data_IF_187780957217
#
_entry.id   IF_187780957217
#
_cell.length_a   1.000
_cell.length_b   1.000
_cell.length_c   1.000
_cell.angle_alpha   90.00
_cell.angle_beta   90.00
_cell.angle_gamma   90.00
#
_symmetry.space_group_name_H-M   'P 1'
#
loop_
_entity.id
_entity.type
_entity.pdbx_description
1 polymer ?
#
# COMPACT_ATOMS: atom_id res chain seq x y z
N UNK A 1 -21.50 2.09 -7.80
CA UNK A 1 -20.94 1.01 -8.10
C UNK A 1 -19.30 1.23 -7.80
N UNK A 2 -18.93 0.89 -6.86
CA UNK A 2 -17.73 0.77 -6.11
C UNK A 2 -16.90 0.11 -6.84
N UNK A 3 -15.51 0.02 -7.36
CA UNK A 3 -14.81 -0.50 -7.97
C UNK A 3 -14.28 -1.85 -7.15
N UNK A 4 -14.04 -1.38 -5.92
CA UNK A 4 -14.09 -3.07 -4.88
C UNK A 4 -14.80 -4.22 -5.48
N UNK A 5 -16.62 -3.50 -6.09
CA UNK A 5 -17.93 -5.08 -5.99
C UNK A 5 -17.17 -5.64 -7.70
N UNK A 6 -16.44 -5.20 -8.05
CA UNK A 6 -15.38 -5.43 -9.55
C UNK A 6 -14.31 -6.01 -9.51
N UNK A 7 -13.68 -5.75 -8.21
CA UNK A 7 -12.69 -6.85 -8.14
C UNK A 7 -12.54 -8.63 -7.77
N UNK A 8 -12.10 -9.23 -8.07
CA UNK A 8 -12.12 -10.57 -8.03
C UNK A 8 -11.81 -11.13 -6.35
N UNK A 9 -12.08 -12.09 -5.96
CA UNK A 9 -11.58 -11.92 -4.57
C UNK A 9 -10.73 -13.03 -4.12
N UNK A 10 -9.45 -12.13 -4.93
CA UNK A 10 -8.03 -12.92 -5.50
C UNK A 10 -6.84 -12.27 -5.47
N UNK A 11 -5.40 -12.04 -5.30
CA UNK A 11 -4.79 -11.42 -5.85
C UNK A 11 -4.62 -10.88 -7.59
N UNK A 12 -4.53 -9.63 -7.75
CA UNK A 12 -4.75 -9.48 -9.56
C UNK A 12 -3.50 -9.80 -9.88
N UNK A 13 -3.79 -10.47 -11.25
CA UNK A 13 -2.61 -10.67 -12.35
C UNK A 13 -2.41 -9.51 -12.56
N UNK A 14 -1.05 -9.34 -13.50
CA UNK A 14 -0.85 -7.91 -14.19
C UNK A 14 -1.17 -7.64 -14.96
N UNK A 15 -1.98 -8.76 -15.66
CA UNK A 15 -2.84 -8.16 -16.86
C UNK A 15 -4.69 -7.76 -16.36
N UNK A 16 -4.66 -8.04 -14.96
CA UNK A 16 -6.23 -7.37 -14.60
C UNK A 16 -5.48 -6.17 -14.26
N UNK A 17 -4.41 -6.30 -13.80
CA UNK A 17 -3.78 -4.89 -13.03
C UNK A 17 -3.78 -3.53 -14.71
N UNK A 18 -2.99 -3.67 -15.57
CA UNK A 18 -3.17 -3.42 -16.79
C UNK A 18 -4.79 -2.93 -17.63
N UNK A 19 -6.12 -3.96 -17.15
CA UNK A 19 -6.99 -3.53 -17.18
C UNK A 19 -7.63 -2.37 -16.55
N UNK A 20 -7.51 -2.65 -15.33
CA UNK A 20 -8.12 -1.72 -13.91
C UNK A 20 -7.09 -0.33 -14.02
N UNK A 21 -6.16 0.05 -14.36
CA UNK A 21 -4.81 1.59 -14.64
C UNK A 21 -5.36 1.58 -16.28
N UNK A 22 -6.65 1.53 -17.22
CA UNK A 22 -6.62 1.90 -18.14
C UNK A 22 -8.53 1.97 -18.38
N UNK A 23 -8.88 1.46 -17.32
CA UNK A 23 -10.39 1.90 -16.93
C UNK A 23 -10.94 3.84 -16.46
N UNK A 24 -12.07 3.91 -17.34
CA UNK A 24 -12.04 5.19 -17.30
C UNK A 24 -12.23 5.98 -16.23
N UNK A 25 -12.82 5.24 -15.41
CA UNK A 25 -13.40 5.38 -13.85
C UNK A 25 -12.20 5.77 -12.83
N UNK A 26 -10.80 5.81 -13.20
CA UNK A 26 -9.38 6.10 -12.23
C UNK A 26 -8.60 6.69 -12.94
N UNK A 27 -7.95 7.65 -12.36
CA UNK A 27 -6.87 8.37 -12.72
C UNK A 27 -5.52 7.58 -12.77
N UNK A 28 -5.45 6.87 -11.33
CA UNK A 28 -4.46 6.20 -11.03
C UNK A 28 -4.96 4.64 -10.60
N UNK A 29 -4.36 3.74 -10.43
CA UNK A 29 -4.56 2.77 -9.90
C UNK A 29 -2.77 1.78 -9.38
N UNK A 30 -2.43 2.01 -8.67
CA UNK A 30 -1.14 1.46 -8.00
C UNK A 30 -1.27 0.24 -7.49
N UNK A 31 -0.38 -1.17 -7.47
CA UNK A 31 -0.51 -2.10 -6.99
C UNK A 31 0.38 -2.10 -5.44
N UNK A 32 0.20 -2.77 -4.57
CA UNK A 32 0.92 -3.30 -3.47
C UNK A 32 1.31 -4.42 -3.68
N UNK A 33 2.44 -5.22 -3.92
CA UNK A 33 2.62 -6.31 -3.80
C UNK A 33 3.27 -6.40 -2.50
N UNK A 34 2.86 -8.44 -2.13
CA UNK A 34 3.64 -9.01 -1.16
C UNK A 34 4.30 -10.45 -1.58
N UNK A 35 5.15 -10.71 -1.27
CA UNK A 35 5.95 -11.96 -1.87
C UNK A 35 5.67 -11.77 -3.72
N UNK A 36 5.49 -11.08 -4.16
CA UNK A 36 4.84 -10.58 -5.77
C UNK A 36 3.81 -11.11 -6.20
N UNK A 37 2.65 -11.01 -4.95
CA UNK A 37 1.28 -11.24 -4.84
C UNK A 37 1.00 -9.62 -4.92
N UNK A 38 -0.42 -9.28 -5.29
CA UNK A 38 -1.14 -8.07 -5.16
C UNK A 38 -1.95 -7.99 -4.66
N UNK A 39 -1.66 -7.88 -2.93
CA UNK A 39 -2.76 -8.12 -1.82
C UNK A 39 -3.19 -6.78 -1.72
N UNK A 40 -2.63 -5.69 -2.49
CA UNK A 40 -3.35 -4.12 -1.81
C UNK A 40 -3.43 -3.50 -3.23
N UNK A 41 -3.95 -2.60 -3.15
CA UNK A 41 -4.17 -1.40 -4.59
C UNK A 41 -4.47 0.06 -3.95
N UNK A 42 -3.70 0.93 -4.40
CA UNK A 42 -4.08 2.67 -4.43
C UNK A 42 -4.87 2.79 -5.71
N UNK A 43 -6.11 3.28 -5.41
CA UNK A 43 -7.03 3.87 -6.20
C UNK A 43 -7.12 5.08 -6.45
N UNK A 44 -7.06 6.25 -7.26
CA UNK A 44 -7.51 7.33 -7.11
C UNK A 44 -8.10 8.48 -8.39
N UNK A 45 -8.80 9.34 -8.15
CA UNK A 45 -9.48 9.93 -8.93
C UNK A 45 -8.96 11.77 -8.46
N UNK A 46 -9.76 12.51 -9.54
CA UNK A 46 -9.46 13.88 -9.23
C UNK A 46 -10.01 14.23 -7.55
N UNK A 47 -10.91 13.80 -6.63
CA UNK A 47 -11.77 14.28 -6.17
C UNK A 47 -11.17 13.30 -4.35
N UNK A 48 -10.66 11.92 -4.82
CA UNK A 48 -10.36 11.00 -3.41
C UNK A 48 -9.25 10.21 -3.99
N UNK A 49 -8.54 9.46 -3.42
CA UNK A 49 -7.72 8.40 -2.47
C UNK A 49 -8.33 7.53 -1.96
N UNK A 50 -8.29 6.11 -2.41
CA UNK A 50 -8.76 4.85 -1.63
C UNK A 50 -7.74 3.77 -1.30
N UNK A 51 -7.58 3.31 -0.61
CA UNK A 51 -6.70 2.37 -0.06
C UNK A 51 -7.61 0.97 0.08
N UNK A 52 -7.27 -0.51 -0.55
CA UNK A 52 -7.93 -1.55 -1.17
C UNK A 52 -6.86 -2.78 0.20
N UNK A 53 -7.35 -3.53 0.44
CA UNK A 53 -6.80 -4.73 1.24
C UNK A 53 -7.18 -5.90 0.30
N UNK A 54 -6.69 -6.72 0.16
CA UNK A 54 -7.36 -8.55 0.08
C UNK A 54 -7.42 -8.79 1.74
N UNK A 55 -8.63 -9.20 1.84
CA UNK A 55 -8.99 -9.57 3.17
C UNK A 55 -8.90 -11.06 2.80
N UNK A 56 -8.48 -11.80 3.78
CA UNK A 56 -8.93 -13.31 3.92
C UNK A 56 -9.84 -13.83 4.87
N UNK A 57 -10.18 -13.44 5.84
CA UNK A 57 -11.49 -13.09 6.30
C UNK A 57 -12.95 -12.76 5.64
N UNK A 58 -12.47 -11.69 4.83
CA UNK A 58 -14.39 -11.38 4.28
C UNK A 58 -14.41 -12.18 2.41
N UNK A 59 -13.51 -12.84 2.40
CA UNK A 59 -12.78 -13.67 0.88
C UNK A 59 -13.46 -12.45 0.22
N UNK A 60 -12.38 -11.31 -0.29
CA UNK A 60 -12.36 -10.35 -1.02
C UNK A 60 -11.82 -9.35 -0.78
N UNK A 61 -11.88 -8.09 -1.53
CA UNK A 61 -10.95 -6.68 -1.30
C UNK A 61 -11.84 -6.04 -0.29
N UNK A 62 -11.30 -5.36 0.63
CA UNK A 62 -11.64 -4.45 1.75
C UNK A 62 -11.19 -3.36 1.21
N UNK A 63 -11.87 -1.92 1.55
CA UNK A 63 -11.39 -0.51 1.30
C UNK A 63 -11.27 -0.46 2.61
N UNK A 64 -9.85 -0.26 3.45
CA UNK A 64 -9.41 0.53 4.22
C UNK A 64 -9.02 1.68 4.73
N UNK A 65 -9.19 2.46 3.62
CA UNK A 65 -9.09 3.88 4.12
C UNK A 65 -9.32 5.04 2.87
N UNK A 66 -10.23 5.57 3.03
CA UNK A 66 -10.65 6.51 1.92
C UNK A 66 -10.02 8.39 2.56
N UNK A 67 -9.34 8.91 1.51
CA UNK A 67 -9.37 9.84 2.04
C UNK A 67 -9.52 11.05 0.86
N UNK A 68 -10.24 12.17 1.14
CA UNK A 68 -11.18 13.05 0.01
C UNK A 68 -10.07 14.24 -0.19
N UNK A 69 -9.97 14.42 -1.68
CA UNK A 69 -8.71 15.20 -2.35
C UNK A 69 -9.55 17.01 -1.93
N UNK A 70 -8.71 17.44 -1.28
CA UNK A 70 -9.36 19.23 -1.36
C UNK A 70 -7.71 20.21 -1.65
N UNK A 71 -8.53 21.31 -0.96
CA UNK A 71 -6.93 22.81 -1.24
C UNK A 71 -6.09 22.24 -0.25
N UNK A 72 -6.21 21.70 0.82
CA UNK A 72 -5.72 21.17 1.99
C UNK A 72 -5.09 20.25 2.11
N UNK A 73 -5.36 18.46 1.41
CA UNK A 73 -5.00 17.83 0.79
C UNK A 73 -4.37 17.26 0.06
N UNK A 74 -3.28 17.48 -0.39
CA UNK A 74 -2.59 17.31 -1.77
C UNK A 74 -2.86 15.54 -1.86
N UNK A 75 -2.83 15.05 -3.27
CA UNK A 75 -3.11 13.61 -3.46
C UNK A 75 -1.99 13.02 -2.55
N UNK A 76 -0.94 13.31 -2.92
CA UNK A 76 0.51 12.57 -2.62
C UNK A 76 0.37 11.77 -0.89
N UNK A 77 -0.09 13.12 -0.09
CA UNK A 77 -0.81 12.76 1.03
C UNK A 77 -1.89 12.02 1.42
N UNK A 78 -2.79 11.94 0.33
CA UNK A 78 -3.64 10.94 0.37
C UNK A 78 -3.48 9.76 0.03
N UNK A 79 -2.07 9.38 -1.26
CA UNK A 79 -1.48 8.45 -1.19
C UNK A 79 -1.22 7.63 0.03
N UNK A 80 -0.10 8.23 0.53
CA UNK A 80 0.71 7.80 1.76
C UNK A 80 -0.12 7.22 3.00
N UNK A 81 -1.71 8.31 3.09
CA UNK A 81 -2.11 7.57 4.19
C UNK A 81 -2.92 6.63 4.32
N UNK A 82 -3.58 6.50 2.71
CA UNK A 82 -3.78 5.25 2.41
C UNK A 82 -3.32 4.19 2.22
N UNK A 83 -1.76 4.12 1.74
CA UNK A 83 -0.72 3.08 1.84
C UNK A 83 -0.45 2.57 3.10
N UNK A 84 -0.14 3.78 4.20
CA UNK A 84 0.07 3.05 5.63
C UNK A 84 -0.95 2.44 6.41
N UNK A 85 -2.19 2.65 5.85
CA UNK A 85 -3.72 2.01 6.15
C UNK A 85 -3.83 0.59 6.05
N UNK A 86 -3.11 0.08 4.38
CA UNK A 86 -3.12 -1.32 3.97
C UNK A 86 -2.05 -1.69 4.42
N UNK A 87 -1.28 -1.34 4.91
CA UNK A 87 0.01 -2.16 5.92
C UNK A 87 -0.28 -2.13 6.71
N UNK A 88 -0.65 -1.02 7.76
CA UNK A 88 -1.43 -1.71 9.04
C UNK A 88 -2.62 -2.74 9.18
N UNK A 89 -3.45 -2.38 8.01
CA UNK A 89 -4.59 -4.05 7.74
C UNK A 89 -3.84 -5.23 7.39
N UNK A 90 -2.69 -5.65 7.10
CA UNK A 90 -1.94 -6.45 6.68
C UNK A 90 -1.37 -6.94 7.85
N UNK A 91 -1.09 -6.64 8.78
CA UNK A 91 -0.11 -6.41 10.15
C UNK A 91 1.21 -6.15 9.63
N UNK A 92 1.71 -5.30 8.91
CA UNK A 92 3.18 -4.84 8.30
C UNK A 92 2.80 -3.63 9.06
N UNK A 93 2.57 -3.27 10.13
CA UNK A 93 2.30 -1.91 10.86
C UNK A 93 3.93 -1.00 10.44
N UNK A 94 3.78 0.31 9.51
CA UNK A 94 5.19 1.03 9.35
C UNK A 94 5.50 1.83 10.73
N UNK A 95 4.38 1.90 11.66
CA UNK A 95 5.32 2.29 13.01
C UNK A 95 6.18 0.98 13.86
N UNK A 96 5.24 -0.57 13.55
CA UNK A 96 6.05 -1.21 14.42
C UNK A 96 7.58 -1.42 13.65
N UNK A 97 7.66 -0.95 12.55
CA UNK A 97 9.04 -1.64 12.01
C UNK A 97 10.04 -0.41 12.86
N UNK A 98 11.07 -1.06 13.63
CA UNK A 98 11.99 -0.91 14.12
C UNK A 98 13.41 -0.72 13.37
N UNK A 99 14.56 -0.02 14.00
CA UNK A 99 15.42 0.26 12.82
C UNK A 99 16.26 -0.91 12.94
N UNK A 100 16.07 -1.85 13.51
CA UNK A 100 16.95 -3.01 13.64
C UNK A 100 16.36 -3.98 12.50
N UNK A 101 15.00 -3.81 12.14
CA UNK A 101 14.45 -4.85 10.92
C UNK A 101 14.84 -4.01 9.58
N UNK A 102 15.52 -2.97 9.55
CA UNK A 102 15.92 -2.53 8.08
C UNK A 102 17.16 -3.05 7.38
N UNK A 103 16.72 -4.06 6.43
CA UNK A 103 17.71 -4.56 5.92
C UNK A 103 19.25 -3.22 5.47
N UNK A 104 20.36 -3.59 6.37
CA UNK A 104 21.44 -2.68 6.16
C UNK A 104 21.58 -1.46 7.07
N UNK A 105 21.13 -2.45 8.27
CA UNK A 105 22.02 -1.47 9.73
C UNK A 105 23.23 -2.07 9.66
N UNK A 106 24.08 -1.01 9.26
CA UNK A 106 25.57 -0.56 9.20
C UNK A 106 26.08 -0.36 10.31
N UNK A 107 26.32 -1.55 10.93
CA UNK A 107 27.11 -1.58 12.43
C UNK A 107 28.71 -1.23 12.01
N UNK A 108 28.87 -0.01 13.00
CA UNK A 108 30.20 0.53 12.81
C UNK A 108 30.96 -0.02 13.44
N UNK A 109 31.98 -1.00 12.71
CA UNK A 109 33.16 -2.17 13.56
C UNK A 109 34.01 -0.94 14.16
N UNK A 110 33.72 -0.58 15.22
CA UNK A 110 34.54 0.12 16.13
C UNK A 110 35.64 -0.90 16.09
N UNK A 111 37.45 -0.75 16.05
CA UNK A 111 38.29 -0.92 15.97
C UNK A 111 38.99 -0.79 17.27
N UNK A 112 39.20 -2.30 17.85
CA UNK A 112 39.44 -2.31 19.65
C UNK A 112 41.02 -1.46 19.45
N UNK A 113 40.68 -0.36 19.98
CA UNK A 113 42.16 0.14 20.38
C UNK A 113 43.11 -0.49 21.20
N UNK A 114 44.05 -1.08 20.91
CA UNK A 114 45.21 -1.89 21.89
C UNK A 114 45.53 -0.80 22.74
N UNK A 115 45.10 -1.20 24.27
CA UNK A 115 45.93 -0.49 25.00
C UNK A 115 47.17 -1.57 25.50
N UNK A 116 48.16 -1.12 25.97
CA UNK A 116 49.14 -2.08 25.74
C UNK A 116 49.02 -2.40 27.43
#
# INVERSE_FOLDING_TARGET
>A
MSVVESLPPRPLDPEELLQLNSADALDLAVPIEDEGRVTGLLVATESWVKGLALDGEADGWTVVETVDLDADTERVDGLQACEAAILRFRGDDPEAVTPADAPGAYEPAVPESDEE
#
